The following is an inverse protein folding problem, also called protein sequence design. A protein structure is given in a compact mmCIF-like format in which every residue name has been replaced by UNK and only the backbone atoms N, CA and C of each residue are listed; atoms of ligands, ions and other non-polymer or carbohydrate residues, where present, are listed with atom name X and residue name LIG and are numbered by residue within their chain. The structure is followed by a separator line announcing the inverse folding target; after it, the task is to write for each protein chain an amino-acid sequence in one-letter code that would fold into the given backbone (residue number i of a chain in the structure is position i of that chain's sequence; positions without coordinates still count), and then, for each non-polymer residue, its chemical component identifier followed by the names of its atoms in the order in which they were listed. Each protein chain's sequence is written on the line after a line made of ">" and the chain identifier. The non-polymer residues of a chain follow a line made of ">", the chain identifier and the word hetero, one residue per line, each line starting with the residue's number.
data_IF_462598061777
#
_entry.id   IF_462598061777
#
_cell.length_a   1.000
_cell.length_b   1.000
_cell.length_c   1.000
_cell.angle_alpha   90.00
_cell.angle_beta   90.00
_cell.angle_gamma   90.00
#
_symmetry.space_group_name_H-M   'P 1'
#
loop_
_entity.id
_entity.type
_entity.pdbx_description
1 polymer ?
#
# COMPACT_ATOMS: atom_id res chain seq x y z
N UNK A 1 2.61 -14.39 5.64
CA UNK A 1 1.94 -15.66 4.89
C UNK A 1 0.26 -14.80 5.06
N UNK A 2 0.17 -14.19 3.86
CA UNK A 2 -1.15 -13.51 4.16
C UNK A 2 -2.39 -14.59 2.95
N UNK A 3 -2.87 -15.47 3.72
CA UNK A 3 -3.58 -16.23 3.07
C UNK A 3 -5.29 -15.91 3.51
N UNK A 4 -5.93 -14.73 3.37
CA UNK A 4 -7.48 -14.98 3.68
C UNK A 4 -7.90 -14.13 2.33
N UNK A 5 -8.40 -15.23 1.53
CA UNK A 5 -9.19 -14.85 0.36
C UNK A 5 -10.44 -14.99 1.24
N UNK A 6 -10.80 -13.97 1.70
CA UNK A 6 -12.15 -13.43 2.59
C UNK A 6 -13.56 -13.45 2.11
N UNK A 7 -13.65 -14.68 1.34
CA UNK A 7 -15.21 -15.09 1.32
C UNK A 7 -15.63 -14.70 2.32
N UNK A 8 -17.00 -14.14 2.66
CA UNK A 8 -17.88 -13.76 4.05
C UNK A 8 -17.97 -12.34 4.61
N UNK A 9 -17.45 -11.36 3.56
CA UNK A 9 -17.89 -10.12 4.41
C UNK A 9 -19.11 -9.66 3.79
N UNK A 10 -19.88 -9.15 4.44
CA UNK A 10 -21.46 -8.50 3.87
C UNK A 10 -21.12 -7.03 3.75
N UNK A 11 -21.82 -6.99 2.65
CA UNK A 11 -22.22 -5.67 2.11
C UNK A 11 -23.94 -5.15 2.80
N UNK A 12 -23.83 -4.64 3.42
CA UNK A 12 -25.29 -4.94 3.96
C UNK A 12 -26.15 -3.28 3.00
N UNK A 13 -26.80 -3.45 2.25
CA UNK A 13 -27.85 -2.85 1.54
C UNK A 13 -29.24 -2.51 2.39
N UNK A 14 -29.22 -0.94 2.93
CA UNK A 14 -30.88 -0.61 3.70
C UNK A 14 -31.46 0.16 2.64
N UNK A 15 -32.68 -0.06 2.16
CA UNK A 15 -33.83 0.51 1.68
C UNK A 15 -34.24 1.61 2.35
N UNK A 16 -33.96 2.96 2.12
CA UNK A 16 -34.54 3.98 3.20
C UNK A 16 -35.84 4.74 2.38
N UNK A 17 -36.45 4.01 1.28
CA UNK A 17 -37.64 4.76 0.98
C UNK A 17 -38.74 4.15 0.97
N UNK A 18 -39.88 4.64 0.68
CA UNK A 18 -40.77 4.14 1.02
C UNK A 18 -41.41 3.42 -0.40
N UNK A 19 -40.83 2.79 -1.18
CA UNK A 19 -40.60 1.76 -2.28
C UNK A 19 -40.02 0.84 -2.36
N UNK A 20 -40.07 -0.63 -2.63
CA UNK A 20 -39.05 -1.53 -3.15
C UNK A 20 -37.99 -1.22 -4.27
N UNK A 21 -36.88 -1.61 -3.85
CA UNK A 21 -35.73 -1.23 -4.89
C UNK A 21 -35.07 -1.92 -4.96
N UNK A 22 -34.44 -2.30 -6.55
CA UNK A 22 -34.01 -3.88 -6.98
C UNK A 22 -32.52 -3.48 -7.00
N UNK A 23 -31.58 -4.04 -6.16
CA UNK A 23 -29.99 -4.18 -5.94
C UNK A 23 -29.55 -5.11 -6.39
N UNK A 24 -28.44 -5.33 -7.27
CA UNK A 24 -28.09 -6.70 -7.56
C UNK A 24 -28.74 -8.39 -7.78
N UNK A 25 -29.62 -7.55 -8.69
CA UNK A 25 -30.58 -8.98 -9.10
C UNK A 25 -31.82 -8.87 -8.27
N UNK A 26 -31.84 -8.24 -7.58
CA UNK A 26 -32.69 -8.67 -5.86
C UNK A 26 -34.00 -7.43 -5.43
N UNK A 27 -34.83 -7.90 -5.30
CA UNK A 27 -35.62 -6.58 -4.55
C UNK A 27 -35.44 -6.46 -2.88
N UNK A 28 -35.35 -5.28 -2.18
CA UNK A 28 -35.49 -5.12 -1.28
C UNK A 28 -36.39 -3.81 -0.98
N UNK A 29 -37.44 -4.36 0.04
CA UNK A 29 -38.36 -3.64 0.47
C UNK A 29 -38.25 -2.47 1.22
N UNK A 30 -39.75 -1.56 1.30
CA UNK A 30 -39.08 -0.39 2.35
C UNK A 30 -38.63 -0.49 3.73
N UNK A 31 -37.29 -0.10 3.82
CA UNK A 31 -37.00 -0.30 5.73
C UNK A 31 -36.27 -1.49 5.33
N UNK A 32 -36.07 -2.56 4.50
CA UNK A 32 -35.51 -3.70 4.24
C UNK A 32 -34.07 -3.49 4.19
N UNK A 33 -33.26 -4.36 4.46
CA UNK A 33 -32.13 -4.82 4.95
C UNK A 33 -31.50 -5.67 4.18
N UNK A 34 -30.88 -5.96 3.05
CA UNK A 34 -30.16 -6.70 2.39
C UNK A 34 -28.41 -7.40 2.64
N UNK A 35 -28.00 -7.88 3.26
CA UNK A 35 -26.74 -9.03 2.81
C UNK A 35 -26.39 -9.45 2.00
N UNK A 36 -25.33 -8.81 1.02
CA UNK A 36 -24.32 -8.93 0.04
C UNK A 36 -23.29 -9.75 0.33
N UNK A 37 -22.87 -10.56 -0.32
CA UNK A 37 -21.06 -11.01 0.03
C UNK A 37 -20.76 -10.28 -1.62
N UNK A 38 -19.25 -9.77 -0.75
CA UNK A 38 -18.72 -9.26 -1.73
C UNK A 38 -17.69 -9.61 -2.90
N UNK A 39 -18.08 -11.14 -2.84
CA UNK A 39 -16.97 -12.03 -3.80
C UNK A 39 -18.68 -12.22 -4.88
N UNK A 40 -19.39 -12.16 -4.95
CA UNK A 40 -21.10 -12.04 -5.91
C UNK A 40 -21.61 -10.76 -5.84
N UNK A 41 -21.29 -9.70 -6.49
CA UNK A 41 -21.89 -8.53 -6.88
C UNK A 41 -22.47 -8.20 -8.49
N UNK A 42 -23.18 -9.52 -9.01
CA UNK A 42 -23.61 -9.72 -10.39
C UNK A 42 -25.21 -8.59 -10.55
N UNK A 43 -24.68 -7.37 -11.27
CA UNK A 43 -25.00 -6.30 -12.28
C UNK A 43 -25.54 -5.96 -13.16
N UNK A 44 -26.14 -6.39 -14.17
CA UNK A 44 -25.80 -5.70 -15.51
C UNK A 44 -25.36 -4.22 -15.27
N UNK A 45 -24.67 -3.40 -16.22
CA UNK A 45 -24.40 -2.09 -16.04
C UNK A 45 -25.90 -1.26 -14.97
N UNK A 46 -26.98 -1.25 -15.93
CA UNK A 46 -27.80 -0.61 -15.43
C UNK A 46 -28.30 -0.45 -14.16
N UNK A 47 -28.33 -1.89 -13.72
CA UNK A 47 -28.15 -2.12 -12.52
C UNK A 47 -27.41 -1.48 -11.45
N UNK A 48 -26.32 -1.05 -11.78
CA UNK A 48 -25.31 -0.64 -10.97
C UNK A 48 -25.27 0.98 -11.05
N UNK A 49 -25.63 1.85 -12.09
CA UNK A 49 -25.89 2.87 -12.25
C UNK A 49 -27.25 3.22 -11.10
N UNK A 50 -28.24 2.36 -11.56
CA UNK A 50 -29.38 2.66 -10.23
C UNK A 50 -29.02 2.78 -9.25
N UNK A 51 -28.50 1.62 -9.00
CA UNK A 51 -27.58 1.63 -7.11
C UNK A 51 -27.20 2.82 -6.79
N UNK A 52 -26.19 3.63 -7.78
CA UNK A 52 -25.19 4.47 -7.49
C UNK A 52 -25.94 5.62 -7.24
N UNK A 53 -26.77 5.86 -8.19
CA UNK A 53 -28.12 6.72 -8.27
C UNK A 53 -28.76 7.04 -7.10
N UNK A 54 -29.68 5.12 -6.59
CA UNK A 54 -29.83 5.62 -5.05
C UNK A 54 -29.08 5.72 -4.01
N UNK A 55 -27.77 5.42 -4.11
CA UNK A 55 -27.14 5.76 -3.06
C UNK A 55 -26.56 7.79 -2.62
N UNK A 56 -26.54 8.02 -3.94
CA UNK A 56 -26.23 9.55 -4.00
C UNK A 56 -27.68 10.26 -3.63
N UNK A 57 -28.65 9.69 -4.12
CA UNK A 57 -29.50 10.31 -3.33
C UNK A 57 -30.43 10.15 -2.40
N UNK A 58 -29.54 9.64 -1.76
CA UNK A 58 -29.72 9.14 -0.16
C UNK A 58 -30.61 8.05 0.27
N UNK A 59 -31.18 7.36 -0.92
CA UNK A 59 -32.22 6.45 -1.06
C UNK A 59 -32.11 5.29 -0.50
N UNK A 60 -30.56 4.61 -0.48
CA UNK A 60 -30.08 3.49 -0.26
C UNK A 60 -29.16 3.98 0.42
N UNK A 61 -28.94 3.45 2.05
CA UNK A 61 -27.88 3.11 2.99
C UNK A 61 -26.69 2.14 2.19
N UNK A 62 -25.64 2.17 2.05
CA UNK A 62 -24.51 1.11 1.63
C UNK A 62 -23.66 0.82 3.06
N UNK A 63 -23.44 -0.32 3.67
CA UNK A 63 -22.68 -0.48 4.62
C UNK A 63 -21.65 -0.99 4.35
N UNK A 64 -20.43 -1.29 5.27
CA UNK A 64 -19.60 -2.10 4.79
C UNK A 64 -19.54 -2.84 6.19
N UNK A 65 -19.59 -4.22 6.86
CA UNK A 65 -19.71 -4.87 8.12
C UNK A 65 -20.22 -3.75 8.97
N UNK A 66 -21.39 -3.31 9.07
CA UNK A 66 -21.92 -2.84 9.47
C UNK A 66 -21.75 -1.29 9.72
N UNK A 67 -20.50 -0.65 9.36
CA UNK A 67 -20.20 0.63 9.35
C UNK A 67 -20.66 1.30 7.60
N UNK A 68 -21.52 2.39 8.13
CA UNK A 68 -22.10 2.86 6.64
C UNK A 68 -20.63 3.57 5.72
N UNK A 69 -21.21 3.59 4.01
CA UNK A 69 -20.02 4.31 3.47
C UNK A 69 -20.89 5.24 3.53
N UNK A 70 -19.40 6.36 3.13
CA UNK A 70 -20.53 7.84 2.87
C UNK A 70 -20.77 8.40 1.28
N UNK A 71 -21.36 9.31 1.42
CA UNK A 71 -22.08 9.12 -0.08
C UNK A 71 -21.13 9.79 -0.99
N UNK A 72 -19.39 10.42 -0.68
CA UNK A 72 -18.77 10.52 -1.56
C UNK A 72 -18.20 8.98 -2.06
N UNK A 73 -18.17 8.17 -1.04
CA UNK A 73 -17.60 6.56 -1.60
C UNK A 73 -18.02 5.60 -2.35
N UNK A 74 -19.70 5.86 -2.80
CA UNK A 74 -20.75 5.63 -3.10
C UNK A 74 -20.56 5.54 -4.61
N UNK A 75 -19.94 6.97 -4.77
CA UNK A 75 -19.75 7.37 -5.95
C UNK A 75 -18.64 6.78 -7.20
N UNK A 76 -17.76 6.01 -5.60
CA UNK A 76 -16.14 5.28 -6.79
C UNK A 76 -16.32 3.88 -6.76
N UNK A 77 -17.93 3.38 -6.35
CA UNK A 77 -18.59 2.29 -7.14
C UNK A 77 -18.31 1.84 -7.97
N UNK A 78 -17.49 2.74 -9.20
CA UNK A 78 -17.79 2.47 -10.42
C UNK A 78 -17.61 0.74 -11.45
N UNK A 79 -18.89 0.42 -11.36
CA UNK A 79 -19.40 -0.42 -12.35
C UNK A 79 -18.12 -0.87 -13.54
N UNK A 80 -17.26 -2.26 -12.90
CA UNK A 80 -16.23 -2.47 -14.27
C UNK A 80 -16.98 -2.36 -15.56
N UNK A 81 -16.59 -1.77 -16.07
CA UNK A 81 -17.17 -1.61 -17.82
C UNK A 81 -17.45 -3.18 -18.63
N UNK A 82 -17.39 -4.15 -17.92
CA UNK A 82 -18.29 -5.25 -18.07
C UNK A 82 -18.04 -6.63 -17.02
N UNK A 83 -18.23 -6.14 -15.72
CA UNK A 83 -18.15 -7.33 -14.62
C UNK A 83 -18.62 -6.78 -13.08
N UNK A 84 -18.94 -7.62 -12.31
CA UNK A 84 -19.19 -7.53 -11.19
C UNK A 84 -18.45 -6.49 -10.25
N UNK A 85 -18.98 -5.71 -9.29
CA UNK A 85 -18.37 -4.88 -8.46
C UNK A 85 -17.45 -5.84 -6.90
N UNK A 86 -16.16 -5.42 -7.44
CA UNK A 86 -15.02 -6.09 -6.73
C UNK A 86 -14.24 -5.44 -5.51
N UNK A 87 -14.64 -5.89 -4.49
CA UNK A 87 -14.11 -5.00 -3.17
C UNK A 87 -13.16 -5.91 -2.46
N UNK A 88 -11.91 -5.78 -2.30
CA UNK A 88 -10.62 -6.30 -2.13
C UNK A 88 -10.45 -5.79 -0.56
N UNK A 89 -10.53 -6.58 0.27
CA UNK A 89 -10.01 -6.43 1.64
C UNK A 89 -8.62 -6.94 1.93
N UNK A 90 -7.64 -6.23 2.40
CA UNK A 90 -6.54 -6.78 3.26
C UNK A 90 -6.32 -6.36 4.65
N UNK A 91 -5.87 -7.47 4.95
CA UNK A 91 -5.49 -7.48 6.66
C UNK A 91 -4.03 -7.87 6.97
N UNK A 92 -3.64 -6.87 7.82
CA UNK A 92 -2.14 -6.87 8.32
C UNK A 92 -2.03 -7.14 10.02
N UNK A 93 -1.81 -8.05 10.65
CA UNK A 93 -1.89 -8.39 11.70
C UNK A 93 -0.26 -7.97 12.65
N UNK A 94 -0.53 -7.50 13.37
CA UNK A 94 1.10 -6.97 14.82
C UNK A 94 2.08 -6.81 13.10
N UNK A 95 1.91 -5.97 12.76
CA UNK A 95 2.45 -5.28 11.35
C UNK A 95 4.20 -4.70 12.10
N UNK A 96 4.94 -5.25 11.70
CA UNK A 96 6.35 -4.72 12.26
C UNK A 96 6.62 -3.35 11.35
N UNK A 97 7.41 -2.60 12.55
CA UNK A 97 8.26 -1.01 12.24
C UNK A 97 8.70 -1.54 11.12
N UNK A 98 9.13 0.10 10.39
CA UNK A 98 10.12 0.29 9.69
C UNK A 98 11.46 0.11 10.59
N UNK A 99 12.67 -0.34 9.46
CA UNK A 99 13.75 -0.85 10.08
C UNK A 99 15.26 -0.31 9.38
N UNK A 100 15.63 0.56 9.64
CA UNK A 100 16.79 1.42 9.17
C UNK A 100 17.90 0.60 8.37
N UNK A 101 18.40 -0.57 9.17
CA UNK A 101 19.12 -1.59 8.57
C UNK A 101 19.01 -3.28 8.40
N UNK A 102 17.25 -3.51 7.43
CA UNK A 102 16.51 -3.97 7.28
C UNK A 102 17.61 -4.97 5.85
N UNK A 103 18.14 -4.20 5.22
CA UNK A 103 18.45 -4.89 3.93
C UNK A 103 19.95 -5.09 3.59
N UNK A 104 20.80 -3.69 4.23
CA UNK A 104 22.15 -3.93 4.69
C UNK A 104 22.80 -2.94 5.94
N UNK A 105 23.46 -3.53 6.62
CA UNK A 105 23.39 -2.90 8.00
C UNK A 105 25.03 -1.85 7.57
N UNK A 106 24.69 -1.02 8.62
CA UNK A 106 25.78 0.43 8.33
C UNK A 106 26.52 -0.01 7.17
N UNK A 107 27.26 1.16 6.30
CA UNK A 107 28.50 0.66 5.59
C UNK A 107 28.88 1.84 5.21
N UNK A 108 30.35 2.48 5.15
CA UNK A 108 31.00 3.46 4.76
C UNK A 108 30.71 3.58 3.00
N UNK A 109 30.55 4.87 2.68
CA UNK A 109 30.31 5.32 1.17
C UNK A 109 31.65 4.82 0.28
N UNK A 110 31.30 3.70 -0.42
CA UNK A 110 32.06 3.27 -0.99
C UNK A 110 33.16 4.53 -2.16
N UNK A 111 34.26 4.29 -2.11
CA UNK A 111 35.22 4.95 -2.94
C UNK A 111 35.49 4.54 -4.67
N UNK A 112 34.50 3.98 -4.85
CA UNK A 112 33.76 3.18 -6.66
C UNK A 112 32.18 2.74 -6.21
N UNK A 113 32.22 2.70 -7.74
CA UNK A 113 30.39 2.61 -7.56
C UNK A 113 30.54 0.88 -7.37
N UNK A 114 29.73 0.53 -6.71
CA UNK A 114 29.84 -0.74 -5.74
C UNK A 114 28.12 -1.61 -5.71
N UNK A 115 28.31 -2.50 -6.27
CA UNK A 115 26.68 -3.46 -6.04
C UNK A 115 26.55 -4.30 -5.02
N UNK A 116 26.15 -4.04 -4.17
CA UNK A 116 25.74 -5.40 -2.99
C UNK A 116 24.90 -6.43 -3.61
N UNK A 117 24.68 -7.57 -3.31
CA UNK A 117 23.90 -8.69 -3.96
C UNK A 117 24.43 -9.88 -3.22
N UNK A 118 23.09 -10.72 -3.09
CA UNK A 118 23.30 -12.16 -2.58
C UNK A 118 23.56 -11.63 -0.63
N UNK A 119 24.71 -12.41 -0.40
CA UNK A 119 25.06 -12.65 0.80
C UNK A 119 25.51 -11.07 1.67
N UNK A 120 26.07 -10.06 0.92
CA UNK A 120 26.37 -8.86 0.44
C UNK A 120 25.22 -8.32 1.48
N UNK A 121 24.28 -8.49 1.08
CA UNK A 121 22.50 -7.62 1.84
C UNK A 121 22.60 -8.67 3.24
N UNK A 122 23.27 -8.01 4.30
CA UNK A 122 23.32 -8.70 5.32
C UNK A 122 22.74 -8.00 6.80
N UNK A 123 21.79 -6.99 6.13
CA UNK A 123 20.62 -6.56 7.04
C UNK A 123 19.66 -7.86 7.67
N UNK A 124 18.88 -7.52 8.52
CA UNK A 124 17.97 -8.51 9.15
C UNK A 124 17.62 -9.19 8.23
N UNK A 125 16.95 -8.74 7.54
CA UNK A 125 16.02 -9.40 6.28
C UNK A 125 17.25 -9.59 5.43
N UNK A 126 17.91 -8.95 4.76
CA UNK A 126 18.88 -9.06 3.84
C UNK A 126 18.20 -9.37 2.40
N UNK A 127 19.05 -10.70 1.88
CA UNK A 127 18.57 -11.30 0.54
C UNK A 127 17.15 -11.74 0.88
N UNK A 128 16.47 -11.67 2.18
CA UNK A 128 15.37 -12.70 2.37
C UNK A 128 13.80 -11.97 1.73
N UNK A 129 12.61 -12.34 2.80
CA UNK A 129 10.84 -11.41 1.57
C UNK A 129 10.96 -10.95 2.90
N UNK A 130 10.41 -9.69 2.45
CA UNK A 130 9.77 -8.94 3.16
C UNK A 130 8.32 -9.21 3.37
N UNK A 131 7.60 -9.16 4.21
CA UNK A 131 6.04 -9.93 4.12
C UNK A 131 5.24 -8.94 5.30
N UNK A 132 4.65 -7.98 5.19
CA UNK A 132 4.57 -7.95 3.28
C UNK A 132 5.82 -7.41 2.79
N UNK A 133 5.40 -6.76 1.36
CA UNK A 133 6.27 -6.36 0.29
C UNK A 133 6.38 -4.74 0.95
N UNK A 134 7.67 -4.12 1.16
CA UNK A 134 7.80 -2.82 1.58
C UNK A 134 8.32 -2.15 0.76
N UNK A 135 8.00 -0.46 0.95
CA UNK A 135 9.13 0.26 0.60
C UNK A 135 11.03 0.21 0.75
N UNK A 136 11.62 0.64 -0.32
CA UNK A 136 12.94 0.97 0.46
C UNK A 136 13.37 2.03 1.11
N UNK A 137 14.05 2.43 2.21
CA UNK A 137 14.85 3.47 2.61
C UNK A 137 16.20 3.61 2.44
N UNK A 138 16.96 4.67 2.03
CA UNK A 138 18.37 4.57 2.09
C UNK A 138 18.71 6.44 2.98
N UNK A 139 19.54 5.52 3.71
CA UNK A 139 19.44 6.60 4.72
C UNK A 139 21.41 6.97 4.39
N UNK A 140 21.47 8.08 4.54
CA UNK A 140 23.02 8.30 3.98
C UNK A 140 23.11 9.81 5.65
N UNK A 141 24.20 9.15 6.38
CA UNK A 141 24.41 10.30 7.50
C UNK A 141 26.16 10.47 7.82
N UNK A 142 26.42 12.35 8.35
CA UNK A 142 27.74 11.90 8.29
C UNK A 142 27.70 12.71 9.44
N UNK A 143 29.36 12.35 10.04
CA UNK A 143 29.91 13.27 11.48
C UNK A 143 30.77 14.30 11.46
N UNK A 144 31.83 14.27 12.02
CA UNK A 144 32.21 15.82 11.98
C UNK A 144 33.41 15.33 11.18
N UNK A 145 33.23 16.33 10.41
CA UNK A 145 33.92 16.30 9.21
C UNK A 145 34.07 15.62 8.08
N UNK A 146 33.14 14.80 8.17
CA UNK A 146 32.33 13.79 6.64
C UNK A 146 31.93 14.62 5.95
N UNK A 147 31.79 13.81 4.65
CA UNK A 147 30.57 14.31 3.86
C UNK A 147 30.08 13.16 2.72
N UNK A 148 28.81 13.41 2.24
CA UNK A 148 28.53 12.22 1.14
C UNK A 148 28.52 13.31 -0.35
N UNK A 149 29.01 13.02 -0.84
CA UNK A 149 28.69 13.29 -2.63
C UNK A 149 27.51 12.46 -2.99
N UNK A 150 27.13 13.35 -3.55
CA UNK A 150 25.79 13.30 -4.23
C UNK A 150 25.32 12.52 -5.42
N UNK A 151 24.55 11.69 -5.83
CA UNK A 151 24.42 10.33 -6.57
C UNK A 151 23.23 9.86 -7.07
N UNK A 152 23.18 8.61 -7.56
CA UNK A 152 22.10 7.76 -7.85
C UNK A 152 22.44 6.38 -7.43
N UNK A 153 21.70 5.94 -6.28
CA UNK A 153 21.88 4.08 -5.83
C UNK A 153 20.86 3.84 -6.71
N UNK A 154 20.77 2.73 -7.42
CA UNK A 154 20.05 1.55 -7.65
C UNK A 154 19.57 0.45 -7.23
N UNK A 155 18.26 0.51 -6.76
CA UNK A 155 17.77 -0.88 -6.06
C UNK A 155 17.20 -1.63 -6.70
N UNK A 156 17.27 -3.10 -7.38
CA UNK A 156 16.76 -4.12 -8.02
C UNK A 156 16.19 -4.93 -7.26
N UNK A 157 14.92 -5.61 -7.21
CA UNK A 157 14.48 -6.19 -6.15
C UNK A 157 12.76 -6.84 -7.38
N UNK A 158 12.43 -7.97 -6.16
CA UNK A 158 11.31 -8.67 -7.01
C UNK A 158 9.87 -7.74 -6.09
N UNK A 159 9.43 -7.72 -7.38
CA UNK A 159 7.58 -6.62 -6.72
C UNK A 159 6.70 -8.29 -5.78
N UNK A 160 5.40 -7.23 -5.40
CA UNK A 160 4.47 -8.33 -5.11
C UNK A 160 4.19 -9.98 -5.81
N UNK A 161 4.58 -9.26 -7.37
CA UNK A 161 3.68 -10.78 -8.29
C UNK A 161 5.30 -11.50 -8.41
N UNK A 162 6.40 -11.23 -8.01
CA UNK A 162 7.49 -11.72 -7.93
C UNK A 162 8.67 -11.82 -9.32
N UNK A 163 8.07 -10.09 -10.28
CA UNK A 163 8.91 -9.67 -11.05
C UNK A 163 9.55 -8.50 -10.96
N UNK A 164 10.79 -8.73 -11.62
CA UNK A 164 11.97 -7.90 -10.67
C UNK A 164 11.59 -6.68 -11.61
N UNK A 165 12.14 -5.86 -10.33
CA UNK A 165 11.56 -3.75 -10.41
C UNK A 165 12.80 -3.30 -10.49
N UNK A 166 13.49 -2.38 -11.12
CA UNK A 166 14.31 -1.44 -10.52
C UNK A 166 13.61 0.01 -10.23
N UNK A 167 13.96 0.89 -9.20
CA UNK A 167 14.09 1.60 -8.28
C UNK A 167 15.30 2.63 -8.53
N UNK A 168 14.93 3.87 -8.45
CA UNK A 168 16.58 4.91 -8.55
C UNK A 168 16.18 5.87 -7.55
N UNK A 169 16.62 5.85 -6.55
CA UNK A 169 16.95 6.87 -5.28
C UNK A 169 17.72 8.26 -5.54
N UNK A 170 17.69 9.12 -5.53
CA UNK A 170 18.37 10.72 -6.08
C UNK A 170 19.14 10.70 -4.78
N UNK A 171 20.24 10.77 -4.27
CA UNK A 171 21.10 10.45 -3.02
C UNK A 171 21.56 12.42 -3.53
N UNK A 172 21.17 12.95 -1.95
CA UNK A 172 21.80 14.40 -2.63
C UNK A 172 23.15 14.49 -1.31
N UNK A 173 23.80 15.29 -1.87
CA UNK A 173 25.49 15.97 -1.11
C UNK A 173 24.60 16.20 0.16
N UNK A 174 25.60 15.84 1.19
CA UNK A 174 25.44 16.42 2.73
C UNK A 174 27.13 16.12 2.91
N UNK A 175 26.77 17.44 3.97
CA UNK A 175 27.96 17.89 4.38
C UNK A 175 27.92 17.75 6.00
N UNK A 176 29.09 17.80 6.78
CA UNK A 176 29.58 17.59 8.35
C UNK A 176 27.59 17.24 9.18
N UNK A 177 27.91 16.43 10.08
CA UNK A 177 26.89 15.91 11.19
C UNK A 177 25.21 16.61 10.58
N UNK A 178 25.11 15.68 9.35
CA UNK A 178 24.06 15.78 8.67
C UNK A 178 23.56 14.57 8.31
N UNK A 179 22.00 14.63 7.86
CA UNK A 179 21.63 12.94 7.42
C UNK A 179 20.57 13.82 5.89
N UNK A 180 20.65 12.51 5.32
CA UNK A 180 19.40 12.15 4.11
C UNK A 180 18.72 11.13 4.41
N UNK A 181 17.72 11.03 3.84
CA UNK A 181 16.66 10.07 4.08
C UNK A 181 15.83 10.11 2.49
N UNK A 182 16.10 9.05 2.10
CA UNK A 182 15.24 8.63 0.65
C UNK A 182 14.48 7.66 0.60
N UNK A 183 13.57 7.88 0.26
CA UNK A 183 11.93 6.82 0.98
C UNK A 183 11.47 6.23 -0.89
N UNK A 184 11.76 5.23 -0.75
CA UNK A 184 11.31 4.76 -2.28
C UNK A 184 9.74 4.95 -2.31
N UNK A 185 8.76 4.62 -4.12
CA UNK A 185 7.42 4.36 -3.87
C UNK A 185 7.53 2.74 -4.51
N UNK A 186 8.27 2.13 -4.77
CA UNK A 186 7.72 0.79 -5.40
C UNK A 186 8.19 -0.16 -3.75
N UNK A 187 7.03 -0.81 -3.60
CA UNK A 187 6.87 -1.84 -2.82
C UNK A 187 7.46 -2.95 -3.39
N UNK A 188 8.94 -3.76 -2.80
CA UNK A 188 9.25 -4.46 -2.91
C UNK A 188 9.04 -6.26 -2.12
N UNK A 189 8.68 -7.22 -2.61
CA UNK A 189 8.79 -8.33 -1.45
C UNK A 189 10.06 -8.94 -1.48
N UNK A 190 11.12 -8.60 -1.76
CA UNK A 190 12.48 -8.93 -1.74
C UNK A 190 13.38 -8.04 -2.86
N UNK A 191 14.46 -7.75 -2.06
CA UNK A 191 15.19 -6.74 -3.05
C UNK A 191 16.86 -7.92 -3.45
N UNK A 192 17.26 -7.71 -4.62
CA UNK A 192 18.06 -9.10 -5.09
C UNK A 192 19.39 -8.53 -5.48
N UNK A 193 19.57 -6.97 -5.51
CA UNK A 193 21.10 -5.80 -5.58
C UNK A 193 20.66 -4.58 -5.21
N UNK A 194 21.13 -3.53 -4.65
CA UNK A 194 21.55 -2.26 -4.45
C UNK A 194 23.10 -2.23 -5.02
N UNK A 195 22.95 -0.79 -5.94
CA UNK A 195 23.85 -0.23 -6.73
C UNK A 195 24.24 0.94 -5.78
N UNK A 196 25.16 1.62 -4.70
CA UNK A 196 25.63 2.54 -4.49
C UNK A 196 26.50 3.24 -5.51
N UNK A 197 26.25 4.73 -5.67
CA UNK A 197 27.54 5.78 -6.27
C UNK A 197 29.11 5.67 -5.68
N UNK A 198 29.82 6.10 -6.74
CA UNK A 198 31.31 6.58 -6.02
C UNK A 198 31.22 7.89 -4.72
N UNK A 199 31.80 7.63 -3.81
CA UNK A 199 32.13 8.74 -3.08
C UNK A 199 33.69 9.05 -3.03
N UNK A 200 33.22 10.72 -3.53
CA UNK A 200 35.19 10.90 -3.38
C UNK A 200 35.24 11.60 -2.37
N UNK A 201 34.49 12.28 -1.62
CA UNK A 201 35.37 13.11 -0.54
C UNK A 201 36.19 12.26 0.16
N UNK A 202 36.59 13.36 1.13
CA UNK A 202 37.91 12.91 1.25
C UNK A 202 38.15 12.05 2.93
N UNK A 203 36.44 12.16 3.27
CA UNK A 203 36.31 11.20 4.61
C UNK A 203 34.63 10.85 4.59
N UNK A 204 34.67 9.92 3.96
CA UNK A 204 33.01 9.34 3.48
C UNK A 204 32.03 9.43 4.56
N UNK A 205 30.96 9.31 4.96
CA UNK A 205 30.09 9.52 5.37
C UNK A 205 29.79 8.19 5.44
N UNK A 206 28.32 7.38 6.21
CA UNK A 206 27.60 5.84 6.16
C UNK A 206 26.05 6.11 5.27
N UNK A 207 26.01 5.09 4.66
CA UNK A 207 24.83 4.35 4.53
C UNK A 207 24.33 3.33 4.96
N UNK A 208 23.05 3.17 5.16
CA UNK A 208 22.10 2.12 5.46
C UNK A 208 21.10 2.31 5.10
N UNK A 209 20.53 0.36 4.80
CA UNK A 209 19.74 0.45 3.84
C UNK A 209 18.64 -0.27 4.63
N UNK A 210 17.07 -0.05 4.30
CA UNK A 210 16.13 -0.61 4.69
C UNK A 210 14.82 -0.67 4.55
N UNK A 211 13.65 -0.68 5.12
CA UNK A 211 12.38 -0.55 4.55
C UNK A 211 11.38 0.69 5.54
N UNK A 212 10.65 0.56 4.83
CA UNK A 212 9.74 1.66 5.05
C UNK A 212 8.24 1.73 5.84
N UNK A 213 7.37 2.23 5.82
CA UNK A 213 6.25 1.93 6.29
C UNK A 213 5.01 2.40 5.14
N UNK A 214 5.52 2.06 3.89
CA UNK A 214 4.79 1.78 2.83
C UNK A 214 4.70 0.17 2.46
N UNK A 215 3.39 -0.11 2.21
CA UNK A 215 2.82 -1.74 2.13
C UNK A 215 2.13 -1.98 0.53
N UNK A 216 3.02 -2.46 0.04
CA UNK A 216 2.36 -3.31 -1.15
C UNK A 216 1.09 -3.59 -1.18
N UNK A 217 0.44 -3.30 -2.56
CA UNK A 217 -1.17 -3.92 -2.35
C UNK A 217 -1.40 -5.54 -2.94
N UNK A 218 -1.98 -6.16 -3.00
CA UNK A 218 -2.14 -7.60 -3.31
C UNK A 218 -2.88 -7.28 -4.86
N UNK A 219 -3.83 -6.39 -5.05
CA UNK A 219 -4.34 -6.09 -6.59
C UNK A 219 -4.36 -4.97 -6.84
N UNK A 220 -3.98 -4.66 -8.48
CA UNK A 220 -3.61 -3.36 -8.75
C UNK A 220 -4.80 -2.63 -8.44
N UNK A 221 -4.03 -1.15 -8.28
CA UNK A 221 -5.54 -0.35 -8.08
C UNK A 221 -4.85 1.38 -9.24
N UNK A 222 -5.23 0.94 -10.79
CA UNK A 222 -4.83 2.08 -11.37
C UNK A 222 -5.76 3.38 -11.20
N UNK A 223 -7.03 2.83 -10.75
CA UNK A 223 -8.17 3.65 -11.14
C UNK A 223 -9.43 3.31 -9.59
N UNK A 224 -8.95 3.42 -8.59
CA UNK A 224 -9.49 2.92 -7.44
C UNK A 224 -9.90 4.11 -6.27
N UNK A 225 -10.90 4.08 -5.12
CA UNK A 225 -10.22 4.89 -3.96
C UNK A 225 -10.15 3.84 -3.09
N UNK A 226 -9.81 4.29 -2.03
CA UNK A 226 -10.01 3.77 -0.67
C UNK A 226 -11.42 3.95 -0.10
N UNK A 227 -11.85 2.47 0.12
CA UNK A 227 -13.48 2.47 0.77
C UNK A 227 -13.22 2.77 2.20
N UNK A 228 -12.34 2.21 2.79
CA UNK A 228 -12.32 1.85 4.31
C UNK A 228 -11.04 1.54 5.20
N UNK A 229 -10.62 2.07 5.87
CA UNK A 229 -9.53 1.60 6.49
C UNK A 229 -9.93 1.40 8.25
N UNK A 230 -8.97 0.86 8.81
CA UNK A 230 -9.27 0.16 10.04
C UNK A 230 -7.49 0.17 10.94
N UNK A 231 -7.40 0.64 11.93
CA UNK A 231 -6.06 0.90 12.88
C UNK A 231 -6.75 -0.13 14.02
N UNK A 232 -6.25 -1.57 14.32
CA UNK A 232 -6.59 -1.60 16.07
C UNK A 232 -8.27 -2.07 15.97
N UNK A 233 -9.03 -2.15 15.37
CA UNK A 233 -10.46 -2.35 14.52
C UNK A 233 -11.11 -0.91 14.97
N UNK A 234 -10.58 0.30 14.87
CA UNK A 234 -11.04 1.83 15.10
C UNK A 234 -10.46 2.55 13.68
N UNK A 235 -12.01 2.97 13.30
CA UNK A 235 -11.55 4.48 11.88
C UNK A 235 -10.76 5.39 12.39
N UNK A 236 -9.58 5.67 11.80
CA UNK A 236 -8.69 6.59 12.36
C UNK A 236 -8.81 7.80 11.97
N UNK A 237 -8.40 8.85 13.09
CA UNK A 237 -9.04 10.04 12.68
C UNK A 237 -8.12 10.88 11.09
N UNK A 238 -7.36 10.07 10.61
CA UNK A 238 -6.46 10.53 9.68
C UNK A 238 -6.81 9.43 8.34
N UNK A 239 -7.47 9.39 6.88
CA UNK A 239 -7.10 8.48 5.91
C UNK A 239 -5.98 8.13 5.95
N UNK A 240 -5.33 6.56 5.57
CA UNK A 240 -4.29 6.76 4.66
C UNK A 240 -4.06 6.92 3.47
N UNK A 241 -2.69 7.31 2.93
CA UNK A 241 -2.10 7.54 1.53
C UNK A 241 -2.15 6.50 0.90
N UNK A 242 -2.86 6.48 -0.31
CA UNK A 242 -3.09 5.04 -1.17
C UNK A 242 -2.39 5.82 -2.56
N UNK A 243 -0.89 5.22 -2.89
CA UNK A 243 -0.27 5.56 -4.27
C UNK A 243 -0.85 4.55 -5.59
N UNK A 244 -1.50 5.28 -5.93
CA UNK A 244 -1.67 4.15 -7.82
C UNK A 244 -0.28 3.59 -8.57
N UNK A 245 -1.28 2.12 -9.40
CA UNK A 245 0.26 1.32 -9.24
C UNK A 245 0.86 1.75 -11.10
N UNK A 246 0.10 3.20 -11.34
CA UNK A 246 0.57 4.15 -12.19
C UNK A 246 2.61 4.44 -11.82
N UNK A 247 2.09 4.92 -10.60
CA UNK A 247 3.32 5.45 -9.77
C UNK A 247 3.97 4.30 -8.94
N UNK A 248 3.79 3.26 -7.92
CA UNK A 248 3.98 2.46 -7.68
C UNK A 248 3.58 0.76 -8.08
N UNK A 249 4.53 0.55 -9.13
CA UNK A 249 3.97 -0.53 -9.42
C UNK A 249 4.32 -1.76 -8.62
N UNK A 250 3.86 -3.09 -9.02
CA UNK A 250 2.90 -3.42 -10.08
C UNK A 250 1.47 -2.67 -9.69
N UNK A 251 1.06 -2.53 -8.46
CA UNK A 251 -0.38 -2.78 -7.67
C UNK A 251 -0.57 -1.72 -7.40
N UNK A 252 0.41 -0.57 -6.81
CA UNK A 252 0.20 0.38 -5.95
C UNK A 252 1.11 0.11 -4.29
N UNK A 253 0.74 1.01 -3.60
CA UNK A 253 0.58 1.41 -2.12
C UNK A 253 -0.19 1.82 -1.38
N UNK A 254 0.05 1.25 0.05
CA UNK A 254 -0.61 2.21 1.08
C UNK A 254 0.41 2.31 2.64
N UNK A 255 -0.07 3.54 2.76
CA UNK A 255 0.43 4.29 3.86
C UNK A 255 -0.58 4.65 4.77
N UNK A 256 -0.41 4.22 6.46
CA UNK A 256 -1.29 4.51 7.17
C UNK A 256 -0.60 5.47 8.05
N UNK A 257 -2.20 6.28 8.29
CA UNK A 257 -1.57 7.82 9.34
C UNK A 257 -0.79 7.03 10.53
N UNK A 258 -1.01 6.12 11.10
CA UNK A 258 -0.39 5.42 11.88
C UNK A 258 0.99 4.65 12.21
N UNK A 259 1.59 4.60 12.06
CA UNK A 259 3.45 3.68 11.56
C UNK A 259 3.06 2.69 12.24
N UNK A 260 2.99 1.37 11.17
CA UNK A 260 3.39 0.05 12.00
C UNK A 260 4.40 -0.20 12.72
N UNK A 261 4.00 -0.80 14.12
CA UNK A 261 4.93 -0.70 14.99
C UNK A 261 5.43 -2.11 15.98
N UNK A 262 4.77 -3.47 15.03
CA UNK A 262 5.05 -4.51 15.22
C UNK A 262 3.69 -5.25 16.94
N UNK A 263 2.92 -4.09 16.88
CA UNK A 263 1.41 -4.16 17.52
C UNK A 263 0.23 -3.68 17.18
N UNK A 264 0.40 -2.90 16.13
CA UNK A 264 -0.87 -2.08 15.61
C UNK A 264 -1.59 -4.04 14.07
N UNK A 265 -2.49 -3.28 13.90
CA UNK A 265 -3.37 -4.36 13.30
C UNK A 265 -3.96 -3.27 12.47
N UNK A 266 -3.86 -3.12 11.15
CA UNK A 266 -4.46 -2.94 10.06
C UNK A 266 -5.27 -4.13 8.99
N UNK A 267 -6.57 -2.97 8.54
CA UNK A 267 -6.97 -3.59 7.89
C UNK A 267 -7.51 -2.33 6.52
N UNK A 268 -7.41 -2.58 5.65
CA UNK A 268 -7.56 -1.81 4.41
C UNK A 268 -8.96 -2.48 3.42
N UNK A 269 -9.99 -2.07 2.43
CA UNK A 269 -10.64 -2.10 2.05
C UNK A 269 -10.88 -1.05 1.02
N UNK A 270 -10.87 -2.03 -0.35
CA UNK A 270 -10.54 -0.96 -1.93
C UNK A 270 -11.16 -1.78 -2.77
N UNK A 271 -11.37 -0.81 -4.07
CA UNK A 271 -12.22 -1.62 -5.35
C UNK A 271 -10.75 -1.70 -6.04
N UNK A 272 -10.35 -2.79 -5.94
CA UNK A 272 -9.51 -2.93 -7.50
C UNK A 272 -9.70 -2.74 -8.80
N UNK A 273 -8.72 -2.61 -9.70
CA UNK A 273 -9.39 -2.78 -11.29
C UNK A 273 -9.47 -4.19 -11.57
#
# INVERSE_FOLDING_TARGET
>A
MITSTLEGRLLTLVNRTSRSLGAAGKVIPPGGKREVQLSVVQGNGHYMDELNAHAEGGRLSIALDGSPLFQAQSAVLDAPIGGDLQATREVWNDLEAADDDAIKTTFTAPAADTTYSGSDLDGAVGPGEMVPPRNIVITGTTGVGEALDGGTAVVIGEDVDGTLRTENFTLGAIGASSSDVQTGVIAFKRVVSVTMPADASGSPGDYEIGFGTKIGLSRKLEQGALLKEFTNNAVPGTAATVVLSGTSAPNGTVEFNTAPNGTNDYILAYVPD
#
